data_IF_645562143839
#
_entry.id   IF_645562143839
#
_cell.length_a   1.000
_cell.length_b   1.000
_cell.length_c   1.000
_cell.angle_alpha   90.00
_cell.angle_beta   90.00
_cell.angle_gamma   90.00
#
_symmetry.space_group_name_H-M   'P 1'
#
loop_
_entity.id
_entity.type
_entity.pdbx_description
1 polymer ?
#
# COMPACT_ATOMS: atom_id res chain seq x y z
N UNK A 1 13.12 -9.48 -9.37
CA UNK A 1 13.74 -10.81 -8.63
C UNK A 1 12.81 -11.94 -8.79
N UNK A 2 13.53 -13.32 -9.25
CA UNK A 2 12.81 -14.10 -9.61
C UNK A 2 11.96 -15.03 -9.19
N UNK A 3 11.97 -15.20 -7.01
CA UNK A 3 11.44 -15.78 -6.20
C UNK A 3 11.39 -15.42 -4.60
N UNK A 4 11.31 -15.93 -3.93
CA UNK A 4 11.21 -16.38 -2.75
C UNK A 4 12.66 -15.98 -2.03
N UNK A 5 13.01 -15.34 -1.39
CA UNK A 5 14.34 -14.84 -0.61
C UNK A 5 14.50 -14.00 0.23
N UNK A 6 15.50 -13.79 0.87
CA UNK A 6 16.48 -12.39 1.13
C UNK A 6 17.17 -12.22 0.35
N UNK A 7 17.20 -10.89 0.01
CA UNK A 7 17.55 -10.20 -0.95
C UNK A 7 18.27 -8.58 -0.19
N UNK A 8 19.47 -8.32 -0.37
CA UNK A 8 20.75 -7.24 -0.21
C UNK A 8 20.16 -5.85 -0.50
N UNK A 9 20.10 -5.03 -0.26
CA UNK A 9 19.50 -3.70 -1.14
C UNK A 9 20.67 -2.81 -1.63
N UNK A 10 20.94 -2.84 -2.63
CA UNK A 10 22.41 -2.32 -3.20
C UNK A 10 23.42 -3.30 -3.97
N UNK A 11 22.78 -4.79 -3.56
CA UNK A 11 23.57 -5.69 -4.03
C UNK A 11 23.13 -6.73 -5.04
N UNK A 12 22.00 -6.76 -4.20
CA UNK A 12 21.03 -8.23 -4.86
C UNK A 12 20.38 -7.58 -6.24
N UNK A 13 19.86 -6.44 -5.22
CA UNK A 13 18.54 -5.56 -5.89
C UNK A 13 18.79 -3.79 -5.88
N UNK A 14 18.54 -3.23 -6.35
CA UNK A 14 18.49 -2.03 -6.86
C UNK A 14 17.44 -1.33 -6.02
N UNK A 15 17.43 -0.02 -5.73
CA UNK A 15 16.51 0.93 -4.88
C UNK A 15 15.67 1.20 -5.90
N UNK A 16 14.19 1.27 -5.75
CA UNK A 16 13.04 1.69 -6.83
C UNK A 16 11.43 1.04 -6.02
N UNK A 17 10.87 1.02 -7.22
CA UNK A 17 9.17 0.55 -6.90
C UNK A 17 9.43 -0.75 -7.42
N UNK A 18 8.65 -1.81 -6.52
CA UNK A 18 8.64 -3.16 -6.80
C UNK A 18 7.21 -3.58 -6.96
N UNK A 19 6.69 -4.34 -8.60
CA UNK A 19 5.94 -5.23 -8.27
C UNK A 19 5.67 -6.27 -8.52
N UNK A 20 4.14 -7.03 -7.63
CA UNK A 20 4.14 -8.45 -7.83
C UNK A 20 2.64 -8.72 -8.31
N UNK A 21 2.45 -10.12 -9.17
CA UNK A 21 0.92 -10.29 -9.83
C UNK A 21 0.71 -10.84 -7.98
N UNK A 22 1.17 -11.03 -6.92
CA UNK A 22 0.54 -11.13 -6.01
C UNK A 22 0.72 -12.64 -5.24
N UNK A 23 -0.02 -13.60 -4.92
CA UNK A 23 0.35 -15.27 -3.83
C UNK A 23 0.26 -15.91 -5.04
N UNK A 24 1.29 -17.05 -4.84
CA UNK A 24 1.29 -18.03 -5.78
C UNK A 24 0.07 -19.17 -5.58
N UNK A 25 -0.57 -18.85 -6.42
CA UNK A 25 -1.77 -19.90 -6.77
C UNK A 25 -3.27 -19.32 -5.52
N UNK A 26 -3.25 -19.78 -4.36
CA UNK A 26 -4.19 -19.80 -3.43
C UNK A 26 -3.46 -19.28 -2.26
N UNK A 27 -2.13 -19.41 -2.23
CA UNK A 27 -0.84 -18.50 -1.37
C UNK A 27 -1.77 -17.22 -0.49
N UNK A 28 -0.42 -17.00 0.09
CA UNK A 28 -0.38 -15.46 1.07
C UNK A 28 1.00 -15.00 -0.05
N UNK A 29 1.00 -13.63 -0.40
CA UNK A 29 1.89 -13.13 -0.67
C UNK A 29 2.73 -12.40 0.52
N UNK A 30 3.80 -12.66 1.14
CA UNK A 30 4.46 -11.93 2.36
C UNK A 30 6.02 -10.97 1.52
N UNK A 31 6.01 -10.08 2.32
CA UNK A 31 7.15 -9.14 2.10
C UNK A 31 7.38 -8.11 3.68
N UNK A 32 8.78 -7.66 3.80
CA UNK A 32 8.88 -6.99 4.58
C UNK A 32 10.89 -6.61 3.98
N UNK A 33 10.78 -4.85 4.98
CA UNK A 33 12.14 -4.62 4.25
C UNK A 33 12.63 -4.40 5.70
N UNK A 34 14.09 -3.98 5.75
CA UNK A 34 14.63 -3.96 6.80
C UNK A 34 15.85 -3.27 6.71
N UNK A 35 16.06 -2.40 7.92
CA UNK A 35 17.17 -1.06 8.07
C UNK A 35 18.38 -1.47 8.38
N UNK A 36 18.56 -2.96 8.53
CA UNK A 36 19.92 -3.94 8.60
C UNK A 36 19.43 -5.12 8.28
N UNK A 37 20.96 -6.28 8.24
CA UNK A 37 20.13 -7.37 8.29
C UNK A 37 19.95 -8.05 9.53
N UNK A 38 20.21 -7.56 11.18
CA UNK A 38 19.54 -7.13 12.28
C UNK A 38 17.63 -7.13 12.41
N UNK A 39 17.25 -6.93 11.72
CA UNK A 39 16.10 -6.97 11.88
C UNK A 39 15.04 -5.75 12.65
N UNK A 40 15.57 -3.92 12.43
CA UNK A 40 14.82 -3.02 12.56
C UNK A 40 13.95 -3.14 11.18
N UNK A 41 12.43 -3.58 11.46
CA UNK A 41 11.24 -3.91 10.74
C UNK A 41 11.00 -2.41 10.45
N UNK A 42 11.46 -2.07 8.73
CA UNK A 42 10.74 -0.81 8.18
C UNK A 42 9.39 -0.68 7.45
N UNK A 43 9.02 -1.66 7.14
CA UNK A 43 7.30 -1.85 6.68
C UNK A 43 7.31 -3.45 6.61
N UNK A 44 6.30 -3.94 6.43
CA UNK A 44 5.61 -5.38 5.72
C UNK A 44 4.21 -5.86 5.29
N UNK A 45 3.99 -6.38 4.23
CA UNK A 45 2.75 -6.98 4.26
C UNK A 45 2.24 -8.19 4.13
N UNK A 46 1.29 -8.74 3.84
CA UNK A 46 0.61 -9.91 4.02
C UNK A 46 -0.64 -10.02 3.36
N UNK A 47 -0.66 -10.12 1.60
CA UNK A 47 -1.76 -10.33 1.17
C UNK A 47 -2.10 -11.33 0.27
N UNK A 48 -3.66 -11.38 -0.22
CA UNK A 48 -3.57 -12.17 -1.32
C UNK A 48 -4.27 -11.59 -2.41
N UNK A 49 -3.79 -10.62 -3.08
CA UNK A 49 -3.93 -9.78 -4.18
C UNK A 49 -2.65 -9.23 -4.33
N UNK A 50 -2.49 -8.46 -5.86
CA UNK A 50 -0.98 -7.94 -6.29
C UNK A 50 -0.76 -6.85 -5.38
N UNK A 51 1.01 -6.81 -5.31
CA UNK A 51 1.71 -5.71 -4.54
C UNK A 51 2.42 -4.66 -5.10
N UNK A 52 2.46 -3.74 -4.42
CA UNK A 52 3.62 -2.54 -4.71
C UNK A 52 3.96 -2.37 -3.44
N UNK A 53 5.63 -2.34 -3.89
CA UNK A 53 6.56 -1.73 -2.62
C UNK A 53 7.15 -0.70 -3.42
N UNK A 54 7.51 0.50 -2.80
CA UNK A 54 8.84 1.42 -2.66
C UNK A 54 10.09 0.83 -2.08
N UNK A 55 11.31 0.33 -2.27
CA UNK A 55 12.34 -0.03 -1.31
C UNK A 55 13.16 0.97 -1.65
N UNK A 56 13.81 1.92 -0.56
CA UNK A 56 14.43 3.30 -0.71
C UNK A 56 15.86 2.41 -0.35
N UNK A 57 16.77 3.53 -0.77
CA UNK A 57 18.34 3.60 -0.44
C UNK A 57 18.96 3.46 0.49
N UNK A 58 18.17 3.79 1.70
CA UNK A 58 18.39 3.20 3.04
C UNK A 58 17.73 1.93 3.66
N UNK A 59 17.42 1.21 3.02
CA UNK A 59 17.19 -0.28 3.23
C UNK A 59 18.46 -1.17 3.23
N UNK A 60 18.46 -2.41 3.52
CA UNK A 60 19.10 -3.06 4.05
C UNK A 60 19.07 -4.14 3.22
N UNK A 61 17.98 -4.68 3.64
CA UNK A 61 17.12 -5.79 3.26
C UNK A 61 15.84 -6.14 2.68
N UNK A 62 15.50 -6.93 1.68
CA UNK A 62 13.86 -6.80 1.24
C UNK A 62 13.71 -8.31 1.56
N UNK A 63 12.91 -8.90 1.99
CA UNK A 63 12.52 -10.80 2.31
C UNK A 63 10.87 -10.55 1.60
N UNK A 64 10.91 -11.53 0.95
CA UNK A 64 9.62 -12.26 0.38
C UNK A 64 9.64 -13.40 0.35
N UNK A 65 8.65 -13.88 0.65
CA UNK A 65 7.81 -15.21 0.59
C UNK A 65 6.03 -15.44 -0.03
N UNK A 66 6.10 -16.46 -0.73
CA UNK A 66 4.98 -16.65 -1.64
C UNK A 66 4.70 -15.55 -2.42
N UNK A 67 5.23 -14.68 -3.19
CA UNK A 67 4.77 -13.99 -3.57
C UNK A 67 5.51 -13.97 -5.27
N UNK A 68 4.73 -13.66 -6.13
CA UNK A 68 4.68 -14.09 -7.91
C UNK A 68 5.79 -12.97 -8.20
N UNK A 69 7.04 -13.37 -9.03
CA UNK A 69 8.23 -12.50 -9.16
C UNK A 69 7.84 -11.01 -9.37
N UNK A 70 8.84 -10.57 -8.01
CA UNK A 70 9.32 -9.10 -8.77
C UNK A 70 9.76 -8.28 -9.71
N UNK A 71 8.76 -7.35 -10.40
CA UNK A 71 9.24 -6.43 -11.52
C UNK A 71 9.71 -4.88 -10.95
N UNK A 72 10.89 -4.56 -11.11
CA UNK A 72 11.21 -3.14 -10.95
C UNK A 72 10.52 -2.09 -11.65
N UNK A 73 9.62 -1.41 -11.61
CA UNK A 73 8.95 -0.55 -12.15
C UNK A 73 9.25 0.84 -12.45
N UNK A 74 10.11 1.38 -13.33
CA UNK A 74 10.33 2.91 -13.48
C UNK A 74 10.15 3.70 -13.75
N UNK A 75 8.37 3.43 -13.91
CA UNK A 75 7.87 4.50 -14.42
C UNK A 75 6.84 4.75 -13.48
N UNK A 76 6.45 3.52 -12.48
CA UNK A 76 5.45 3.58 -11.39
C UNK A 76 5.29 4.42 -10.32
N UNK A 77 4.51 5.80 -10.33
CA UNK A 77 4.40 6.16 -8.81
C UNK A 77 3.93 5.09 -8.03
N UNK A 78 4.68 4.94 -6.25
CA UNK A 78 4.21 4.41 -5.67
C UNK A 78 2.73 5.24 -4.95
N UNK A 79 1.94 3.55 -4.86
CA UNK A 79 0.50 4.05 -4.33
C UNK A 79 1.01 5.38 -3.23
N UNK A 80 0.11 6.32 -2.85
CA UNK A 80 0.46 7.32 -1.85
C UNK A 80 0.66 6.24 -0.50
N UNK A 81 1.45 6.28 0.13
CA UNK A 81 2.09 5.70 1.29
C UNK A 81 0.53 6.06 2.50
N UNK A 82 -0.12 5.00 2.15
CA UNK A 82 -1.27 5.23 3.37
C UNK A 82 -1.09 4.32 4.27
N UNK A 83 -0.65 5.31 5.37
CA UNK A 83 -0.19 4.82 6.88
C UNK A 83 -1.30 4.44 7.27
N UNK A 84 -1.80 3.10 7.23
CA UNK A 84 -2.96 2.68 8.36
C UNK A 84 -3.02 3.71 9.43
N UNK A 85 -4.14 4.45 10.02
CA UNK A 85 -5.61 3.60 9.69
C UNK A 85 -6.31 4.73 9.21
N UNK A 86 -6.40 4.36 7.73
CA UNK A 86 -7.83 5.18 7.51
C UNK A 86 -9.01 4.82 7.86
N UNK A 87 -9.30 4.01 9.19
CA UNK A 87 -10.50 3.22 9.26
C UNK A 87 -11.44 4.46 10.38
N UNK A 88 -10.57 5.51 10.84
CA UNK A 88 -11.19 6.43 11.66
C UNK A 88 -11.63 8.19 11.48
N UNK A 89 -10.75 8.16 10.12
CA UNK A 89 -10.84 9.62 9.26
C UNK A 89 -12.16 9.88 8.29
N UNK A 90 -12.36 8.72 7.75
CA UNK A 90 -13.85 8.86 6.99
C UNK A 90 -15.14 8.90 7.76
N UNK A 91 -15.60 8.65 9.01
CA UNK A 91 -16.43 9.30 10.29
C UNK A 91 -16.66 10.60 10.27
N UNK A 92 -15.54 11.26 10.22
CA UNK A 92 -15.52 12.61 10.15
C UNK A 92 -16.43 13.86 9.34
N UNK A 93 -16.02 13.03 8.02
CA UNK A 93 -16.77 13.46 6.58
C UNK A 93 -18.68 13.07 6.58
N UNK A 94 -18.90 11.84 7.21
CA UNK A 94 -19.96 11.37 6.70
C UNK A 94 -21.24 11.92 8.14
N UNK A 95 -20.13 12.50 8.98
CA UNK A 95 -21.34 12.86 10.36
C UNK A 95 -21.40 14.49 10.42
N UNK A 96 -20.72 15.41 9.64
CA UNK A 96 -20.77 16.69 9.02
C UNK A 96 -21.82 16.84 7.38
N UNK A 97 -22.24 15.82 7.08
CA UNK A 97 -22.74 15.88 6.01
C UNK A 97 -24.66 15.39 6.13
N UNK A 98 -24.50 14.53 7.88
CA UNK A 98 -25.62 14.31 7.93
C UNK A 98 -26.21 15.44 9.13
N UNK A 99 -25.62 16.65 9.58
CA UNK A 99 -25.75 17.74 10.29
C UNK A 99 -26.33 18.89 9.41
N UNK A 100 -25.71 18.62 7.43
CA UNK A 100 -26.31 19.88 7.01
C UNK A 100 -27.60 19.35 6.29
N UNK A 101 -27.90 17.92 6.61
CA UNK A 101 -29.22 17.77 5.62
C UNK A 101 -30.92 17.90 6.61
N UNK A 102 -30.78 18.76 7.59
CA UNK A 102 -31.87 19.14 7.96
C UNK A 102 -32.05 20.99 7.94
N UNK A 103 -33.26 20.91 7.16
CA UNK A 103 -33.95 22.35 6.76
C UNK A 103 -33.48 23.62 6.27
N UNK A 104 -34.20 24.20 5.90
CA UNK A 104 -34.87 24.31 5.20
C UNK A 104 -35.35 24.47 3.48
N UNK A 105 -36.40 23.71 2.94
CA UNK A 105 -36.92 24.27 1.39
C UNK A 105 -37.14 25.86 1.13
N UNK A 106 -36.22 26.30 -0.01
CA UNK A 106 -36.78 27.34 -0.67
C UNK A 106 -37.43 27.07 -2.06
N UNK A 107 -39.13 26.73 -2.18
CA UNK A 107 -39.54 26.50 -3.53
C UNK A 107 -40.48 27.64 -3.74
N UNK A 108 -40.12 28.27 -4.65
CA UNK A 108 -40.90 29.52 -4.93
C UNK A 108 -42.41 29.08 -5.50
N UNK A 109 -43.46 30.15 -5.08
CA UNK A 109 -44.65 29.64 -5.68
C UNK A 109 -45.44 30.36 -6.85
N UNK A 110 -45.68 29.59 -7.79
CA UNK A 110 -46.35 30.29 -8.92
C UNK A 110 -48.23 30.37 -8.91
N UNK A 111 -48.39 31.73 -9.05
CA UNK A 111 -49.64 32.16 -9.57
C UNK A 111 -50.77 31.06 -9.57
N UNK A 112 -52.15 31.51 -9.04
CA UNK A 112 -52.78 32.68 -9.04
C UNK A 112 -53.99 32.75 -8.04
#
# INVERSE_FOLDING_TARGET
MDKDGLYAVGTDIVPGIYSSGGPIGNGTCYWKRTSNPDGALIDNSLSKKPQVVRIDPADKAFKTDGCQPWQLTPDASPPPDVPGPVAGAQVQGIIGTLNGLLAPNGQRVPGT
#
